data_IF_207991953251
#
_entry.id   IF_207991953251
#
_cell.length_a   1.000
_cell.length_b   1.000
_cell.length_c   1.000
_cell.angle_alpha   90.00
_cell.angle_beta   90.00
_cell.angle_gamma   90.00
#
_symmetry.space_group_name_H-M   'P 1'
#
loop_
_entity.id
_entity.type
_entity.pdbx_description
1 polymer ?
#
# COMPACT_ATOMS: atom_id res chain seq x y z
N UNK A 1 14.71 3.03 13.42
CA UNK A 1 16.25 3.58 13.23
C UNK A 1 17.13 4.08 14.34
N UNK A 2 16.60 5.12 15.31
CA UNK A 2 16.97 5.51 16.47
C UNK A 2 17.54 4.80 17.46
N UNK A 3 15.77 3.80 17.63
CA UNK A 3 15.90 2.60 18.87
C UNK A 3 16.30 1.45 18.32
N UNK A 4 17.17 1.17 17.03
CA UNK A 4 17.86 -0.02 16.57
C UNK A 4 16.99 -0.87 15.70
N UNK A 5 15.87 -0.28 15.69
CA UNK A 5 14.71 -1.01 14.98
C UNK A 5 15.53 -0.91 13.08
N UNK A 6 15.07 -1.97 12.34
CA UNK A 6 14.63 -2.17 11.01
C UNK A 6 13.53 -2.12 10.51
N UNK A 7 12.75 -0.89 10.02
CA UNK A 7 11.52 -1.10 9.48
C UNK A 7 11.56 -1.97 8.32
N UNK A 8 10.49 -2.81 8.05
CA UNK A 8 10.65 -3.33 6.69
C UNK A 8 8.90 -2.69 5.82
N UNK A 9 9.22 -2.11 4.81
CA UNK A 9 7.93 -1.69 4.56
C UNK A 9 7.56 -2.51 4.04
N UNK A 10 6.16 -2.78 3.69
CA UNK A 10 5.42 -3.64 2.73
C UNK A 10 3.66 -3.23 2.80
N UNK A 11 2.87 -4.05 2.02
CA UNK A 11 1.50 -4.01 2.06
C UNK A 11 0.64 -5.71 1.74
N UNK A 12 -0.04 -5.52 2.33
CA UNK A 12 -1.49 -6.73 2.17
C UNK A 12 -2.50 -6.44 1.19
N UNK A 13 -1.92 -6.56 -0.10
CA UNK A 13 -2.70 -6.34 -0.59
C UNK A 13 -4.22 -7.08 -1.51
N UNK A 14 -5.10 -6.78 -1.85
CA UNK A 14 -6.12 -7.81 -2.62
C UNK A 14 -5.80 -7.92 -4.22
N UNK A 15 -5.78 -9.07 -4.57
CA UNK A 15 -5.50 -9.62 -6.12
C UNK A 15 -6.74 -10.60 -6.54
N UNK A 16 -6.91 -10.24 -7.88
CA UNK A 16 -7.99 -11.02 -8.30
C UNK A 16 -6.76 -11.73 -9.70
N UNK A 17 -7.99 -12.35 -10.33
CA UNK A 17 -7.24 -13.38 -11.10
C UNK A 17 -8.11 -12.87 -12.93
N UNK A 18 -8.26 -11.83 -12.93
CA UNK A 18 -9.04 -11.01 -13.88
C UNK A 18 -8.38 -10.38 -14.81
N UNK A 19 -8.05 -10.21 -16.17
CA UNK A 19 -7.27 -9.49 -16.63
C UNK A 19 -7.84 -7.69 -16.62
N UNK A 20 -8.40 -7.86 -16.88
CA UNK A 20 -9.31 -6.47 -16.72
C UNK A 20 -9.18 -6.13 -15.36
N UNK A 21 -8.59 -5.14 -15.00
CA UNK A 21 -7.84 -4.52 -13.22
C UNK A 21 -9.74 -3.87 -13.23
N UNK A 22 -10.82 -3.48 -14.15
CA UNK A 22 -11.84 -2.97 -13.45
C UNK A 22 -13.09 -4.22 -13.19
N UNK A 23 -12.53 -5.26 -13.78
CA UNK A 23 -14.00 -6.80 -13.53
C UNK A 23 -14.08 -6.81 -12.10
N UNK A 24 -15.26 -6.75 -11.98
CA UNK A 24 -16.51 -6.90 -11.37
C UNK A 24 -16.36 -8.14 -10.17
N UNK A 25 -15.11 -8.61 -10.39
CA UNK A 25 -14.81 -10.40 -9.90
C UNK A 25 -14.88 -10.56 -8.32
N UNK A 26 -16.08 -11.12 -7.95
CA UNK A 26 -16.24 -11.56 -6.87
C UNK A 26 -15.25 -11.97 -5.31
N UNK A 27 -14.45 -12.90 -6.03
CA UNK A 27 -13.28 -13.05 -5.48
C UNK A 27 -11.83 -12.82 -5.71
N UNK A 28 -11.24 -12.63 -4.37
CA UNK A 28 -9.88 -11.87 -4.34
C UNK A 28 -9.29 -12.52 -3.34
N UNK A 29 -7.86 -12.54 -3.57
CA UNK A 29 -7.18 -12.98 -2.48
C UNK A 29 -6.26 -12.19 -2.12
N UNK A 30 -5.80 -12.21 -0.82
CA UNK A 30 -4.43 -11.82 -0.37
C UNK A 30 -2.89 -12.07 -0.78
N UNK A 31 -2.15 -10.80 -1.00
CA UNK A 31 -0.98 -10.98 -1.42
C UNK A 31 0.24 -9.98 -0.48
N UNK A 32 1.24 -10.79 0.12
CA UNK A 32 2.23 -9.84 0.93
C UNK A 32 3.13 -9.24 -0.01
N UNK A 33 3.01 -7.98 -0.08
CA UNK A 33 3.97 -7.46 -0.73
C UNK A 33 5.32 -6.32 0.15
N UNK A 34 6.91 -6.68 -0.38
CA UNK A 34 7.42 -5.91 0.66
C UNK A 34 8.73 -5.13 -0.23
N UNK A 35 8.91 -3.76 -0.20
CA UNK A 35 9.87 -3.05 -0.38
C UNK A 35 11.36 -3.62 -0.36
N UNK A 36 11.99 -3.98 -1.51
CA UNK A 36 13.56 -4.66 -1.02
C UNK A 36 14.40 -3.08 -1.31
N UNK A 37 13.72 -1.70 -1.66
CA UNK A 37 14.89 -0.95 -2.40
C UNK A 37 14.01 0.58 -2.69
N UNK A 38 14.25 1.37 -2.90
CA UNK A 38 13.11 3.05 -2.91
C UNK A 38 12.37 2.52 -4.25
N UNK A 39 13.27 1.57 -5.52
CA UNK A 39 12.36 0.94 -6.41
C UNK A 39 11.07 0.76 -5.88
N UNK A 40 10.77 -0.37 -5.13
CA UNK A 40 10.14 -1.18 -4.54
C UNK A 40 9.13 -1.06 -3.81
N UNK A 41 9.53 0.63 -2.93
CA UNK A 41 8.52 1.31 -2.16
C UNK A 41 8.10 2.08 -3.13
N UNK A 42 8.58 2.56 -4.12
CA UNK A 42 7.78 3.66 -5.31
C UNK A 42 6.91 2.66 -6.16
N UNK A 43 6.98 1.14 -6.18
CA UNK A 43 6.15 0.40 -6.90
C UNK A 43 4.87 -0.31 -6.19
N UNK A 44 5.57 -0.22 -4.44
CA UNK A 44 4.00 -0.21 -3.85
C UNK A 44 3.12 1.00 -3.49
N UNK A 45 3.75 1.57 -3.70
CA UNK A 45 2.79 3.29 -3.73
C UNK A 45 1.81 3.33 -5.00
N UNK A 46 2.38 2.62 -6.21
CA UNK A 46 1.69 2.94 -7.58
C UNK A 46 0.58 1.57 -7.44
N UNK A 47 1.00 0.62 -7.15
CA UNK A 47 0.13 -0.49 -6.65
C UNK A 47 -1.04 -0.54 -5.96
N UNK A 48 -0.79 0.39 -5.03
CA UNK A 48 -2.08 0.63 -3.75
C UNK A 48 -2.73 1.73 -5.17
N UNK A 49 -2.30 3.09 -5.22
CA UNK A 49 -2.93 4.37 -5.76
C UNK A 49 -4.10 3.16 -6.90
N UNK A 50 -3.03 2.62 -7.67
CA UNK A 50 -3.70 2.33 -9.07
C UNK A 50 -4.82 0.92 -8.34
N UNK A 51 -4.96 0.61 -7.65
CA UNK A 51 -5.77 -0.44 -6.56
C UNK A 51 -6.91 0.14 -6.00
N UNK A 52 -6.68 1.58 -5.60
CA UNK A 52 -7.73 2.69 -5.27
C UNK A 52 -8.53 3.04 -6.10
N UNK A 53 -7.89 3.66 -7.42
CA UNK A 53 -8.31 4.56 -8.55
C UNK A 53 -9.17 4.36 -9.60
N UNK A 54 -8.50 2.51 -10.40
CA UNK A 54 -8.69 1.65 -11.26
C UNK A 54 -9.30 0.25 -10.99
N UNK A 55 -8.88 0.10 -9.16
CA UNK A 55 -9.24 -1.41 -8.79
C UNK A 55 -10.22 -1.74 -7.76
N UNK A 56 -10.72 -0.40 -7.67
CA UNK A 56 -11.85 -0.73 -6.39
C UNK A 56 -12.79 -1.25 -6.47
N UNK A 57 -13.43 -2.46 -6.19
CA UNK A 57 -14.76 -3.13 -6.39
C UNK A 57 -15.18 -3.99 -4.50
N UNK A 58 -15.58 -2.95 -3.74
CA UNK A 58 -15.54 -3.38 -2.39
C UNK A 58 -14.61 -3.40 -1.79
N UNK A 59 -13.00 -3.80 -2.13
CA UNK A 59 -11.77 -3.06 -1.80
C UNK A 59 -11.33 -2.79 -2.85
N UNK A 60 -9.57 -2.43 -2.40
CA UNK A 60 -8.83 -1.69 -3.42
C UNK A 60 -8.01 -3.05 -3.85
N UNK A 61 -8.28 -3.46 -5.20
CA UNK A 61 -7.68 -4.96 -5.70
C UNK A 61 -6.65 -4.43 -6.73
N UNK A 62 -5.71 -5.32 -7.00
CA UNK A 62 -4.94 -5.54 -8.39
C UNK A 62 -5.04 -6.84 -8.77
N UNK A 63 -4.25 -7.13 -9.88
CA UNK A 63 -4.45 -8.01 -10.66
C UNK A 63 -3.44 -8.56 -11.01
N UNK A 64 -2.81 -9.69 -11.33
CA UNK A 64 -1.38 -10.32 -11.90
C UNK A 64 -0.85 -9.37 -13.41
N UNK A 65 -1.71 -8.87 -14.04
CA UNK A 65 -1.25 -7.90 -15.37
C UNK A 65 -0.68 -7.02 -14.56
N UNK A 66 -0.73 -6.19 -13.49
CA UNK A 66 -0.27 -4.94 -13.04
C UNK A 66 0.55 -5.01 -12.37
N UNK A 67 0.56 -6.44 -11.35
CA UNK A 67 1.79 -6.88 -10.68
C UNK A 67 3.02 -7.09 -10.99
N UNK A 68 2.93 -8.44 -12.98
CA UNK A 68 4.12 -7.91 -13.60
C UNK A 68 4.50 -6.87 -14.07
N UNK A 69 3.85 -5.64 -13.70
CA UNK A 69 4.30 -4.23 -14.12
C UNK A 69 4.82 -3.49 -12.76
N UNK A 70 4.84 -3.87 -12.21
CA UNK A 70 5.81 -2.95 -10.70
C UNK A 70 6.20 -4.15 -9.63
N UNK A 71 6.67 -5.01 -10.39
CA UNK A 71 7.21 -6.45 -9.22
C UNK A 71 8.85 -5.77 -9.43
N UNK A 72 9.38 -5.21 -9.97
CA UNK A 72 10.29 -4.62 -9.58
C UNK A 72 10.89 -4.00 -8.53
N UNK A 73 11.73 -4.33 -7.50
CA UNK A 73 12.58 -3.94 -6.37
C UNK A 73 10.95 -4.40 -5.21
N UNK A 74 10.33 -5.38 -5.68
CA UNK A 74 9.77 -6.20 -4.97
C UNK A 74 9.81 -7.83 -4.45
N UNK A 75 9.39 -8.14 -2.97
CA UNK A 75 9.78 -9.53 -2.87
C UNK A 75 7.79 -10.00 -2.31
N UNK A 76 7.53 -10.85 -2.59
CA UNK A 76 6.26 -10.87 -1.94
C UNK A 76 6.47 -12.57 -1.31
N UNK A 77 4.95 -12.59 -0.61
CA UNK A 77 4.50 -14.05 -0.22
C UNK A 77 3.19 -14.39 0.09
N UNK A 78 2.72 -15.80 0.20
CA UNK A 78 1.64 -15.92 -0.23
C UNK A 78 0.29 -15.87 0.33
N UNK A 79 0.70 -15.16 1.64
CA UNK A 79 -0.57 -14.85 2.95
C UNK A 79 -0.92 -15.86 3.37
N UNK A 80 -2.11 -15.27 4.06
CA UNK A 80 -2.62 -15.98 5.03
C UNK A 80 -3.76 -17.61 4.00
N UNK A 81 -4.90 -17.98 5.13
CA UNK A 81 -5.71 -18.27 4.63
C UNK A 81 -6.84 -17.85 3.21
N UNK A 82 -6.31 -16.77 3.19
CA UNK A 82 -7.13 -15.92 1.87
C UNK A 82 -6.39 -15.93 0.51
N UNK A 83 -5.36 -16.13 0.93
CA UNK A 83 -3.95 -16.18 -0.20
C UNK A 83 -4.39 -17.23 -0.89
N UNK A 84 -3.91 -17.05 -2.10
CA UNK A 84 -3.97 -18.08 -3.66
C UNK A 84 -4.10 -19.32 -3.69
N UNK A 85 -2.81 -19.31 -3.06
CA UNK A 85 -2.51 -20.93 -2.63
C UNK A 85 -3.40 -21.58 -1.78
N UNK A 86 -3.58 -21.00 -0.18
CA UNK A 86 -4.13 -21.72 0.53
C UNK A 86 -5.64 -22.14 0.37
N UNK A 87 -6.05 -21.00 -0.35
CA UNK A 87 -7.72 -20.87 -1.12
C UNK A 87 -7.90 -22.09 -1.53
N UNK A 88 -6.86 -21.88 -3.15
CA UNK A 88 -6.69 -23.26 -3.51
C UNK A 88 -6.88 -24.60 -2.93
N UNK A 89 -6.32 -24.89 -1.97
CA UNK A 89 -5.34 -26.35 -1.86
C UNK A 89 -6.38 -26.64 -0.34
N UNK A 90 -7.53 -25.42 0.48
CA UNK A 90 -8.59 -25.80 1.47
C UNK A 90 -9.95 -26.27 0.37
N UNK A 91 -9.84 -26.63 -0.52
CA UNK A 91 -10.81 -27.48 -1.38
C UNK A 91 -12.58 -27.61 -0.13
N UNK A 92 -12.29 -28.42 0.82
CA UNK A 92 -13.35 -28.90 1.65
C UNK A 92 -14.01 -27.35 2.32
N UNK A 93 -13.42 -26.71 2.83
CA UNK A 93 -13.92 -25.50 3.04
C UNK A 93 -14.67 -24.59 1.95
N UNK A 94 -13.65 -24.57 0.89
CA UNK A 94 -13.88 -23.31 -0.42
C UNK A 94 -14.90 -23.92 -0.99
N UNK A 95 -15.02 -25.47 -1.53
CA UNK A 95 -16.25 -25.66 -2.37
C UNK A 95 -17.56 -26.27 -1.40
N UNK A 96 -18.00 -25.27 -0.46
CA UNK A 96 -19.06 -25.68 0.31
C UNK A 96 -20.12 -24.87 -0.75
N UNK A 97 -21.42 -24.77 -1.24
CA UNK A 97 -22.42 -24.02 -1.70
C UNK A 97 -22.76 -22.93 -2.15
N UNK A 98 -22.64 -22.22 -0.39
CA UNK A 98 -23.09 -20.98 -0.12
C UNK A 98 -21.68 -20.25 -0.59
N UNK A 99 -20.03 -20.73 -0.46
CA UNK A 99 -18.97 -20.25 -0.70
C UNK A 99 -19.22 -20.06 -2.33
N UNK A 100 -19.29 -21.41 -3.40
CA UNK A 100 -19.10 -21.08 -4.32
C UNK A 100 -20.00 -20.09 -4.55
N UNK A 101 -21.45 -19.72 -5.12
CA UNK A 101 -22.04 -18.88 -4.68
C UNK A 101 -22.01 -17.50 -4.41
N UNK A 102 -21.56 -17.04 -3.27
CA UNK A 102 -20.72 -16.12 -3.14
C UNK A 102 -19.44 -15.18 -3.62
N UNK A 103 -18.63 -16.83 -4.48
CA UNK A 103 -17.86 -16.31 -5.40
C UNK A 103 -17.89 -16.36 -6.91
N UNK A 104 -19.30 -16.39 -7.16
CA UNK A 104 -19.31 -16.29 -8.61
C UNK A 104 -19.35 -17.47 -9.25
N UNK A 105 -19.50 -18.55 -8.63
CA UNK A 105 -19.55 -20.23 -9.28
C UNK A 105 -18.05 -20.12 -9.23
N UNK A 106 -17.32 -19.34 -8.51
CA UNK A 106 -15.71 -20.09 -8.93
C UNK A 106 -15.39 -21.11 -7.76
N UNK A 107 -14.68 -22.15 -7.70
CA UNK A 107 -14.22 -23.24 -7.05
C UNK A 107 -13.03 -23.47 -6.64
N UNK A 108 -12.51 -23.70 -5.87
CA UNK A 108 -11.09 -24.18 -5.11
C UNK A 108 -10.27 -25.27 -6.45
N UNK A 109 -9.39 -24.90 -6.62
CA UNK A 109 -8.84 -25.74 -7.84
C UNK A 109 -8.20 -27.28 -7.23
N UNK A 110 -7.83 -27.12 -5.94
CA UNK A 110 -7.05 -28.30 -5.33
C UNK A 110 -5.80 -27.72 -5.85
N UNK A 111 -4.61 -29.19 -5.23
CA UNK A 111 -3.18 -29.04 -5.77
C UNK A 111 -2.41 -28.77 -6.96
N UNK A 112 -3.06 -29.20 -8.15
CA UNK A 112 -2.90 -28.34 -9.18
C UNK A 112 -2.97 -27.08 -9.96
N UNK A 113 -3.78 -26.36 -9.13
CA UNK A 113 -4.16 -25.08 -9.50
C UNK A 113 -3.68 -24.26 -8.63
N UNK A 114 -3.34 -24.75 -7.41
CA UNK A 114 -2.37 -24.24 -6.29
C UNK A 114 -0.91 -24.01 -6.61
N UNK A 115 -0.18 -25.20 -7.34
CA UNK A 115 0.85 -25.12 -8.45
C UNK A 115 0.83 -24.14 -9.40
N UNK A 116 -0.13 -24.46 -10.21
CA UNK A 116 -0.40 -23.51 -10.90
C UNK A 116 -0.11 -22.01 -10.70
N UNK A 117 -0.61 -21.61 -9.90
CA UNK A 117 -1.04 -20.26 -8.99
C UNK A 117 0.69 -19.84 -8.64
N UNK A 118 1.21 -20.94 -7.88
CA UNK A 118 2.51 -20.69 -7.23
C UNK A 118 3.43 -20.35 -8.59
N UNK A 119 3.59 -21.36 -9.71
CA UNK A 119 4.03 -20.79 -11.03
C UNK A 119 4.35 -19.90 -11.25
N UNK A 120 3.52 -19.17 -11.51
CA UNK A 120 2.60 -17.88 -12.07
C UNK A 120 3.42 -16.62 -11.20
N UNK A 121 3.24 -16.87 -9.95
CA UNK A 121 3.94 -16.01 -8.95
C UNK A 121 6.08 -16.16 -8.83
N UNK A 122 6.34 -17.07 -9.37
CA UNK A 122 7.49 -17.25 -9.08
C UNK A 122 7.96 -17.04 -10.75
N UNK A 123 7.01 -16.80 -11.76
CA UNK A 123 7.17 -16.73 -13.09
C UNK A 123 8.01 -14.67 -12.88
N UNK A 124 6.63 -14.48 -12.06
CA UNK A 124 6.38 -12.33 -11.62
C UNK A 124 8.27 -12.41 -10.76
N UNK A 125 8.15 -12.91 -9.39
CA UNK A 125 8.90 -12.63 -8.58
C UNK A 125 10.91 -13.86 -8.53
N UNK A 126 10.28 -14.70 -9.06
CA UNK A 126 11.41 -15.77 -8.96
C UNK A 126 12.04 -16.29 -7.55
N UNK A 127 12.52 -16.10 -7.37
CA UNK A 127 13.66 -16.43 -5.90
C UNK A 127 13.03 -15.79 -4.93
N UNK A 128 12.25 -13.92 -5.30
CA UNK A 128 11.67 -13.10 -4.28
C UNK A 128 9.93 -13.66 -4.11
N UNK A 129 10.35 -15.27 -4.20
CA UNK A 129 8.87 -14.79 -3.72
C UNK A 129 8.75 -16.23 -2.76
N UNK A 130 7.67 -15.73 -1.83
CA UNK A 130 7.95 -17.09 -0.61
C UNK A 130 6.57 -17.85 -0.19
N UNK A 131 6.58 -18.97 0.10
CA UNK A 131 5.35 -19.64 0.65
C UNK A 131 5.24 -19.45 2.05
N UNK A 132 4.15 -18.54 2.70
CA UNK A 132 3.98 -18.90 4.17
C UNK A 132 3.38 -19.80 4.90
N UNK A 133 4.11 -19.87 6.06
CA UNK A 133 3.08 -20.99 6.73
C UNK A 133 2.83 -20.29 8.39
N UNK A 134 2.01 -20.34 8.93
CA UNK A 134 1.29 -20.03 9.75
C UNK A 134 1.04 -21.11 11.08
N UNK A 135 0.70 -20.57 11.97
CA UNK A 135 0.63 -21.82 13.15
C UNK A 135 -0.26 -21.45 14.26
N UNK A 136 -1.44 -20.86 14.00
CA UNK A 136 -2.46 -20.83 14.93
C UNK A 136 -3.13 -21.45 15.63
N UNK A 137 -3.48 -22.86 15.55
CA UNK A 137 -3.92 -23.56 15.97
C UNK A 137 -5.21 -24.07 14.74
N UNK A 138 -5.67 -23.18 14.12
CA UNK A 138 -6.92 -23.53 13.20
C UNK A 138 -6.66 -24.45 12.55
N UNK A 139 -7.78 -25.41 12.42
CA UNK A 139 -7.72 -26.76 11.93
C UNK A 139 -7.93 -26.66 10.23
N UNK A 140 -8.18 -25.20 9.49
CA UNK A 140 -7.77 -25.04 7.90
C UNK A 140 -6.46 -25.14 7.96
N UNK A 141 -5.69 -24.25 8.70
CA UNK A 141 -4.36 -24.02 8.57
C UNK A 141 -3.93 -25.37 8.50
N UNK A 142 -3.95 -26.12 9.64
CA UNK A 142 -3.26 -27.82 9.37
C UNK A 142 -3.27 -28.62 8.47
N UNK A 143 -4.76 -28.39 7.75
CA UNK A 143 -5.22 -28.99 6.81
C UNK A 143 -4.47 -29.02 5.36
N UNK A 144 -4.32 -28.04 5.37
CA UNK A 144 -3.23 -27.45 4.02
C UNK A 144 -1.63 -27.63 4.60
N UNK A 145 -1.59 -27.15 5.37
CA UNK A 145 0.21 -27.47 5.89
C UNK A 145 0.91 -28.35 4.85
N UNK A 146 0.73 -29.88 5.12
CA UNK A 146 1.55 -30.71 4.15
C UNK A 146 1.17 -30.57 2.49
N UNK A 147 0.08 -29.94 2.05
CA UNK A 147 0.40 -29.60 0.50
C UNK A 147 0.94 -28.39 0.91
N UNK A 148 1.14 -27.44 1.58
CA UNK A 148 2.27 -26.11 1.35
C UNK A 148 3.36 -26.97 1.20
N UNK A 149 3.54 -27.55 1.98
CA UNK A 149 5.31 -27.98 1.70
C UNK A 149 5.45 -28.68 1.03
N UNK A 150 4.77 -29.76 0.33
CA UNK A 150 4.77 -30.46 -0.96
C UNK A 150 5.10 -29.64 -2.18
N UNK A 151 3.86 -28.03 -2.16
CA UNK A 151 4.30 -27.21 -3.34
C UNK A 151 5.43 -26.59 -3.23
N UNK A 152 6.24 -26.44 -2.00
CA UNK A 152 7.44 -25.53 -1.48
C UNK A 152 9.13 -26.28 -1.94
N UNK A 153 8.95 -27.83 -1.77
CA UNK A 153 9.58 -28.23 -1.77
C UNK A 153 9.41 -29.35 -3.57
N UNK A 154 8.10 -29.38 -4.10
CA UNK A 154 8.27 -29.63 -5.62
C UNK A 154 9.03 -28.43 -6.25
N UNK A 155 8.88 -27.24 -6.03
CA UNK A 155 8.98 -25.82 -6.60
C UNK A 155 10.05 -25.43 -6.50
N UNK A 156 11.28 -25.84 -5.43
CA UNK A 156 11.92 -25.29 -4.91
C UNK A 156 11.87 -23.70 -4.32
N UNK A 157 10.75 -23.32 -4.10
CA UNK A 157 10.03 -22.29 -3.43
C UNK A 157 10.75 -22.10 -1.77
N UNK A 158 11.11 -21.04 -1.20
CA UNK A 158 11.02 -21.14 -0.05
C UNK A 158 9.91 -21.08 0.83
N UNK A 159 9.91 -21.60 2.34
CA UNK A 159 9.09 -21.24 3.29
C UNK A 159 9.73 -20.16 3.97
N UNK A 160 8.50 -19.25 4.27
CA UNK A 160 8.53 -18.20 5.27
C UNK A 160 7.85 -18.62 6.77
N UNK A 161 8.09 -18.42 7.86
CA UNK A 161 7.38 -18.58 9.11
C UNK A 161 6.76 -17.37 9.47
N UNK A 162 5.39 -17.03 9.58
CA UNK A 162 4.53 -15.60 9.88
C UNK A 162 4.23 -16.11 10.94
N UNK A 163 3.23 -14.83 11.41
CA UNK A 163 1.96 -14.77 12.19
C UNK A 163 1.06 -14.09 12.41
N UNK A 164 0.59 -13.27 11.24
CA UNK A 164 -0.13 -12.35 10.84
C UNK A 164 -0.68 -11.85 12.23
N UNK A 165 0.34 -11.18 12.88
CA UNK A 165 -0.08 -10.46 13.91
C UNK A 165 -1.05 -9.51 14.28
N UNK A 166 -2.23 -9.38 14.91
CA UNK A 166 -3.16 -8.45 14.85
C UNK A 166 -3.25 -7.26 16.21
N UNK A 167 -2.63 -7.84 17.44
CA UNK A 167 -2.58 -7.53 18.56
C UNK A 167 -1.03 -7.32 19.43
N UNK A 168 -1.11 -7.09 20.62
CA UNK A 168 0.68 -7.13 21.21
C UNK A 168 0.47 -8.31 21.84
N UNK A 169 -0.38 -8.40 23.25
CA UNK A 169 -0.51 -9.29 24.03
C UNK A 169 -1.76 -10.61 24.03
N UNK A 170 -1.41 -11.64 24.36
CA UNK A 170 -2.27 -12.88 24.35
C UNK A 170 -3.73 -12.55 24.71
N UNK A 171 -3.69 -11.68 25.85
CA UNK A 171 -4.91 -11.36 26.74
C UNK A 171 -5.68 -9.79 26.06
N UNK A 172 -5.03 -9.46 24.71
CA UNK A 172 -5.87 -8.24 23.68
C UNK A 172 -6.59 -8.98 22.94
N UNK A 173 -6.71 -10.51 22.47
CA UNK A 173 -7.79 -10.55 21.78
C UNK A 173 -9.08 -9.83 21.95
N UNK A 174 -9.88 -10.04 23.42
CA UNK A 174 -11.14 -9.97 23.30
C UNK A 174 -11.09 -8.41 23.39
N UNK A 175 -10.49 -7.31 23.47
CA UNK A 175 -10.38 -5.87 23.69
C UNK A 175 -10.46 -5.73 21.34
N UNK A 176 -9.31 -6.82 20.98
CA UNK A 176 -9.52 -6.60 19.32
C UNK A 176 -11.14 -6.99 18.83
N UNK A 177 -11.45 -8.46 19.62
CA UNK A 177 -12.85 -8.68 18.94
C UNK A 177 -13.63 -7.60 19.38
N UNK A 178 -13.92 -6.74 20.53
CA UNK A 178 -14.69 -5.60 20.45
C UNK A 178 -14.37 -4.54 19.34
N UNK A 179 -13.23 -4.22 19.05
CA UNK A 179 -12.84 -3.44 17.94
C UNK A 179 -13.43 -4.07 16.55
N UNK A 180 -12.82 -5.33 16.51
CA UNK A 180 -14.13 -5.65 15.64
C UNK A 180 -15.37 -5.57 15.24
N UNK A 181 -16.00 -5.37 16.29
CA UNK A 181 -17.25 -5.31 16.20
C UNK A 181 -18.14 -4.03 15.59
N UNK A 182 -16.71 -2.90 16.16
CA UNK A 182 -17.24 -1.47 16.06
C UNK A 182 -16.99 -1.39 14.49
N UNK A 183 -16.04 -2.10 13.79
CA UNK A 183 -15.31 -1.99 12.68
C UNK A 183 -16.32 -2.51 11.52
N UNK A 184 -16.92 -3.75 11.95
CA UNK A 184 -18.39 -4.33 11.20
C UNK A 184 -19.42 -3.42 11.58
N UNK A 185 -19.99 -3.01 12.47
CA UNK A 185 -21.24 -2.40 12.92
C UNK A 185 -22.27 -3.39 13.42
N UNK A 186 -21.76 -4.75 14.19
CA UNK A 186 -22.15 -5.88 14.39
C UNK A 186 -22.03 -5.93 16.12
N UNK A 187 -23.29 -6.28 16.72
CA UNK A 187 -23.24 -6.82 17.99
C UNK A 187 -22.32 -7.40 18.66
N UNK A 188 -21.20 -7.42 19.98
CA UNK A 188 -20.84 -8.80 20.20
C UNK A 188 -21.20 -9.74 20.76
N UNK A 189 -22.77 -10.01 20.63
CA UNK A 189 -23.61 -11.18 21.16
C UNK A 189 -24.08 -11.77 19.62
N UNK A 190 -23.57 -11.00 18.69
CA UNK A 190 -24.11 -11.54 16.98
C UNK A 190 -23.00 -13.07 16.74
N UNK A 191 -24.11 -14.22 16.97
CA UNK A 191 -23.04 -15.44 16.39
C UNK A 191 -22.55 -15.61 15.01
N UNK A 192 -23.13 -14.89 14.23
CA UNK A 192 -22.54 -14.85 12.55
C UNK A 192 -21.65 -13.59 12.35
N UNK A 193 -21.34 -12.62 13.28
CA UNK A 193 -20.26 -12.18 13.02
C UNK A 193 -18.87 -12.43 12.47
N UNK A 194 -17.77 -11.66 12.07
CA UNK A 194 -16.88 -12.24 11.77
C UNK A 194 -15.82 -11.90 13.38
N UNK A 195 -15.27 -12.69 13.62
CA UNK A 195 -14.20 -13.10 14.42
C UNK A 195 -12.59 -14.18 14.58
N UNK A 196 -11.91 -14.14 15.07
CA UNK A 196 -11.35 -15.19 15.44
C UNK A 196 -11.60 -15.71 16.20
N UNK A 197 -11.24 -17.05 15.76
CA UNK A 197 -11.98 -18.37 16.75
C UNK A 197 -10.75 -18.46 17.50
N UNK A 198 -9.79 -18.84 17.86
CA UNK A 198 -8.54 -18.13 18.71
C UNK A 198 -7.46 -17.44 19.10
N UNK A 199 -6.65 -16.60 20.16
CA UNK A 199 -6.43 -15.82 20.53
C UNK A 199 -4.82 -16.00 20.70
N UNK A 200 -4.10 -16.30 19.41
CA UNK A 200 -2.96 -16.27 18.67
C UNK A 200 -2.38 -16.15 18.01
N UNK A 201 -3.23 -14.77 17.78
CA UNK A 201 -2.55 -13.20 16.54
C UNK A 201 -1.80 -12.55 17.37
N UNK A 202 -1.08 -12.26 18.95
CA UNK A 202 -0.50 -11.69 19.25
C UNK A 202 1.16 -11.36 18.71
N UNK A 203 1.56 -10.54 18.95
CA UNK A 203 3.19 -10.17 19.10
C UNK A 203 3.73 -11.84 19.78
N UNK A 204 4.19 -12.75 19.28
CA UNK A 204 4.83 -13.96 19.55
C UNK A 204 6.92 -13.59 19.79
N UNK A 205 7.27 -13.59 21.37
CA UNK A 205 8.74 -13.86 20.99
C UNK A 205 8.90 -14.59 20.19
N UNK A 206 10.38 -14.55 20.01
CA UNK A 206 11.15 -15.07 18.99
C UNK A 206 11.38 -16.61 19.32
N UNK A 207 11.03 -17.00 20.97
CA UNK A 207 11.45 -18.13 21.43
C UNK A 207 9.98 -19.28 21.22
N UNK A 208 8.74 -18.28 21.11
CA UNK A 208 7.72 -19.28 20.87
C UNK A 208 7.56 -19.33 19.84
N UNK A 209 7.80 -18.38 18.81
CA UNK A 209 8.26 -19.00 17.24
C UNK A 209 9.06 -19.79 16.65
N UNK A 210 10.59 -19.79 17.29
CA UNK A 210 11.51 -21.14 17.07
C UNK A 210 10.73 -22.32 17.87
N UNK A 211 9.94 -22.57 19.12
CA UNK A 211 8.98 -23.56 19.55
C UNK A 211 7.53 -24.25 18.72
N UNK A 212 7.23 -23.13 17.95
CA UNK A 212 6.10 -23.23 17.17
C UNK A 212 7.00 -23.89 15.61
N UNK A 213 7.46 -23.81 15.06
CA UNK A 213 8.81 -24.26 13.99
C UNK A 213 10.21 -25.13 13.94
N UNK A 214 10.09 -25.62 15.34
CA UNK A 214 11.04 -26.73 15.86
C UNK A 214 11.14 -27.68 14.36
N UNK A 215 10.30 -28.18 13.45
CA UNK A 215 10.55 -29.18 12.81
C UNK A 215 10.39 -29.01 11.12
N UNK A 216 10.27 -26.85 11.11
CA UNK A 216 11.18 -26.46 9.61
C UNK A 216 11.58 -25.43 9.86
N UNK A 217 13.01 -25.35 10.95
CA UNK A 217 13.96 -24.59 11.15
C UNK A 217 14.15 -23.07 9.97
N UNK A 218 14.30 -23.87 8.75
CA UNK A 218 14.84 -23.32 7.77
C UNK A 218 13.34 -21.78 7.24
N UNK A 219 12.32 -22.25 7.66
CA UNK A 219 11.19 -21.38 7.57
C UNK A 219 11.41 -19.90 8.37
N UNK A 220 11.62 -20.14 9.74
CA UNK A 220 12.55 -19.03 10.14
C UNK A 220 13.48 -18.11 10.00
N UNK A 221 14.62 -19.26 9.30
CA UNK A 221 16.05 -18.64 9.05
C UNK A 221 15.98 -18.12 7.63
N UNK A 222 15.18 -18.22 6.54
CA UNK A 222 14.41 -17.56 5.62
C UNK A 222 13.79 -16.59 5.46
N UNK A 223 13.01 -16.08 7.18
CA UNK A 223 12.20 -14.82 6.96
C UNK A 223 13.30 -13.94 7.55
N UNK A 224 14.49 -14.57 7.92
CA UNK A 224 15.75 -13.40 8.35
C UNK A 224 16.50 -13.38 7.26
N UNK A 225 16.50 -14.04 5.84
CA UNK A 225 17.54 -13.71 4.82
C UNK A 225 16.34 -12.30 3.88
N UNK A 226 14.76 -12.86 3.82
CA UNK A 226 13.83 -11.78 3.37
C UNK A 226 13.77 -10.36 3.92
N UNK A 227 14.65 -10.00 5.77
CA UNK A 227 14.60 -8.69 5.85
C UNK A 227 15.88 -8.62 5.93
N UNK A 228 17.02 -9.21 5.43
CA UNK A 228 18.48 -8.61 4.66
C UNK A 228 17.69 -8.21 3.57
N UNK A 229 17.23 -8.48 2.68
CA UNK A 229 17.05 -8.18 1.52
C UNK A 229 16.36 -6.71 1.32
N UNK A 230 15.91 -6.27 2.38
CA UNK A 230 14.86 -5.28 2.82
C UNK A 230 15.93 -4.09 3.19
N UNK A 231 16.73 -3.02 2.08
CA UNK A 231 17.61 -2.27 2.39
C UNK A 231 17.06 -0.73 2.22
N UNK A 232 15.88 -0.64 2.16
CA UNK A 232 15.15 0.62 2.10
C UNK A 232 15.72 1.57 3.07
N UNK A 233 15.90 2.90 2.51
CA UNK A 233 16.01 3.74 3.45
C UNK A 233 15.35 5.10 2.98
N UNK A 234 14.25 6.00 4.05
CA UNK A 234 13.29 6.64 4.07
C UNK A 234 13.85 8.13 4.47
N UNK A 235 14.30 8.42 3.44
CA UNK A 235 14.86 10.06 3.58
C UNK A 235 13.73 10.87 4.31
N UNK A 236 13.64 10.99 5.48
CA UNK A 236 12.82 11.99 6.81
C UNK A 236 13.21 12.67 6.64
N UNK A 237 12.23 13.93 6.84
CA UNK A 237 12.66 15.48 7.31
C UNK A 237 13.34 16.08 6.04
N UNK A 238 13.43 16.01 4.81
CA UNK A 238 13.82 16.70 3.47
C UNK A 238 11.84 17.29 2.87
N UNK A 239 11.47 17.89 3.35
CA UNK A 239 9.72 18.54 2.56
C UNK A 239 10.22 18.46 0.65
N UNK A 240 9.49 17.61 0.13
CA UNK A 240 9.80 18.66 -1.15
C UNK A 240 8.32 18.86 -1.91
N UNK A 241 8.76 20.87 -1.71
CA UNK A 241 7.27 21.22 -1.91
C UNK A 241 7.05 21.21 -3.55
N UNK A 242 5.76 21.12 -3.71
CA UNK A 242 5.42 20.95 -4.95
C UNK A 242 5.48 21.60 -5.91
N UNK A 243 5.59 21.56 -7.31
CA UNK A 243 5.82 22.55 -8.28
C UNK A 243 4.58 22.50 -9.15
N UNK A 244 4.83 23.88 -9.83
CA UNK A 244 3.28 24.34 -10.45
C UNK A 244 4.17 23.80 -11.57
N UNK A 245 3.51 22.58 -12.55
CA UNK A 245 4.14 22.24 -13.48
C UNK A 245 3.63 23.35 -14.75
N UNK A 246 2.22 24.06 -14.92
CA UNK A 246 1.87 24.91 -15.61
C UNK A 246 2.34 26.32 -15.53
N UNK A 247 3.58 27.07 -14.58
CA UNK A 247 3.63 27.82 -14.91
C UNK A 247 4.38 28.40 -16.73
N UNK A 248 5.20 27.55 -16.98
CA UNK A 248 5.37 28.00 -18.69
C UNK A 248 3.83 28.32 -19.37
N UNK A 249 3.20 27.50 -19.56
CA UNK A 249 1.54 26.86 -19.94
C UNK A 249 1.14 28.26 -19.65
N UNK A 250 0.77 29.06 -18.81
CA UNK A 250 0.27 30.23 -18.48
C UNK A 250 0.93 31.53 -18.42
N UNK A 251 2.33 31.46 -18.45
CA UNK A 251 3.03 32.09 -19.04
C UNK A 251 3.00 32.74 -20.96
N UNK A 252 2.87 31.21 -21.46
CA UNK A 252 2.85 31.24 -22.73
C UNK A 252 1.19 31.96 -23.11
N UNK A 253 -0.02 31.65 -22.61
CA UNK A 253 -0.83 32.06 -23.00
C UNK A 253 -0.98 33.86 -22.47
N UNK A 254 -0.30 34.15 -21.30
CA UNK A 254 0.07 35.78 -22.07
C UNK A 254 0.77 36.07 -22.53
N UNK A 255 1.78 35.91 -23.41
CA UNK A 255 3.03 36.02 -24.84
C UNK A 255 3.83 35.54 -24.19
N UNK A 256 4.40 35.58 -22.72
CA UNK A 256 5.49 35.33 -21.83
C UNK A 256 6.22 34.42 -22.32
N UNK A 257 7.47 33.97 -21.53
CA UNK A 257 8.90 32.86 -22.07
C UNK A 257 9.36 33.31 -20.75
N UNK A 258 8.43 32.52 -19.26
CA UNK A 258 8.96 32.13 -17.82
C UNK A 258 8.88 30.97 -17.39
N UNK A 259 10.09 30.75 -16.78
CA UNK A 259 9.88 29.58 -15.61
C UNK A 259 9.11 29.49 -14.48
N UNK A 260 9.17 28.83 -13.40
CA UNK A 260 8.13 28.76 -12.50
C UNK A 260 8.58 29.87 -11.45
N UNK A 261 10.13 30.37 -10.98
CA UNK A 261 9.88 31.34 -10.61
C UNK A 261 9.69 32.79 -10.93
N UNK A 262 10.17 32.76 -12.15
CA UNK A 262 10.19 34.17 -12.94
C UNK A 262 8.35 34.71 -13.01
N UNK A 263 7.43 33.63 -13.17
CA UNK A 263 5.84 33.46 -13.02
C UNK A 263 5.49 34.02 -11.90
N UNK A 264 6.09 33.66 -10.99
CA UNK A 264 5.73 33.56 -9.45
C UNK A 264 6.42 35.12 -9.45
N UNK A 265 7.43 35.52 -9.79
CA UNK A 265 7.61 36.97 -9.60
C UNK A 265 6.96 37.84 -10.41
N UNK A 266 6.42 37.61 -11.44
CA UNK A 266 5.64 38.21 -12.30
C UNK A 266 4.21 37.96 -11.88
N UNK A 267 3.79 36.95 -11.47
CA UNK A 267 2.58 37.28 -10.68
C UNK A 267 2.19 37.97 -9.56
N UNK A 268 3.31 37.90 -8.50
CA UNK A 268 3.00 39.07 -7.45
C UNK A 268 3.45 40.80 -7.83
N UNK A 269 4.07 40.62 -8.94
CA UNK A 269 4.02 41.89 -9.10
C UNK A 269 3.06 42.90 -9.87
N UNK A 270 2.15 42.15 -10.61
CA UNK A 270 1.00 42.53 -11.30
C UNK A 270 -0.46 42.54 -10.21
N UNK A 271 -0.07 41.34 -8.86
CA UNK A 271 -1.50 41.33 -8.09
C UNK A 271 -0.87 42.54 -6.75
N UNK A 272 0.47 43.52 -7.03
CA UNK A 272 0.51 44.32 -6.50
C UNK A 272 -0.13 45.61 -6.66
N UNK A 273 0.20 45.70 -8.45
CA UNK A 273 0.00 47.31 -8.98
C UNK A 273 -1.19 46.98 -9.44
N UNK A 274 -2.61 45.96 -9.08
CA UNK A 274 -3.48 45.99 -9.14
C UNK A 274 -4.22 46.88 -7.55
N UNK A 275 -3.89 45.85 -6.52
CA UNK A 275 -4.26 46.69 -5.15
C UNK A 275 -3.59 48.11 -4.88
N UNK A 276 -2.25 48.46 -5.55
CA UNK A 276 -1.89 50.01 -5.15
C UNK A 276 -2.96 50.77 -5.69
N UNK A 277 -3.51 50.19 -6.95
CA UNK A 277 -4.54 51.70 -7.38
C UNK A 277 -5.81 52.20 -6.23
N UNK A 278 -5.70 51.29 -5.35
CA UNK A 278 -6.66 51.94 -4.20
C UNK A 278 -5.89 52.64 -3.03
N UNK A 279 -4.45 53.00 -2.84
CA UNK A 279 -3.53 53.22 -2.16
C UNK A 279 -2.88 54.77 -2.54
N UNK A 280 -2.91 55.52 -1.82
CA UNK A 280 -1.91 56.87 -1.68
C UNK A 280 -0.60 56.17 -2.08
N UNK A 281 -0.31 57.39 -3.51
CA UNK A 281 1.28 56.85 -4.00
C UNK A 281 2.34 57.07 -3.44
N UNK A 282 2.51 57.98 -2.39
CA UNK A 282 3.45 58.08 -1.44
C UNK A 282 3.48 57.16 -0.49
N UNK A 283 2.76 56.22 -0.13
CA UNK A 283 3.09 54.83 -0.04
C UNK A 283 3.37 53.79 -0.27
N UNK A 284 3.87 53.56 -1.56
CA UNK A 284 4.13 52.44 -2.87
C UNK A 284 5.11 52.19 -2.91
N UNK A 285 6.22 52.91 -2.72
CA UNK A 285 7.41 52.29 -2.15
C UNK A 285 7.77 52.03 -1.32
N UNK A 286 6.69 51.45 0.17
CA UNK A 286 7.36 51.13 1.16
C UNK A 286 6.17 49.19 1.05
N UNK A 287 5.33 48.94 -0.03
CA UNK A 287 5.26 48.12 -0.69
C UNK A 287 5.62 47.35 -1.63
N UNK A 288 6.24 48.19 -2.58
CA UNK A 288 7.37 47.49 -3.29
C UNK A 288 8.31 46.89 -2.52
N UNK A 289 9.35 47.80 -1.13
CA UNK A 289 10.33 46.90 -0.35
C UNK A 289 10.05 45.70 0.12
N UNK A 290 8.29 45.56 0.94
CA UNK A 290 7.60 44.51 1.34
C UNK A 290 7.47 43.52 -0.01
N UNK A 291 6.83 43.69 -1.01
CA UNK A 291 7.07 42.52 -1.83
C UNK A 291 8.35 41.83 -2.22
N UNK A 292 8.99 42.70 -2.43
CA UNK A 292 10.93 42.20 -2.47
C UNK A 292 11.27 41.37 -1.79
N UNK A 293 11.43 41.68 -0.40
CA UNK A 293 11.59 40.63 1.04
C UNK A 293 10.75 39.74 0.84
N UNK A 294 9.53 39.80 0.64
CA UNK A 294 8.54 38.18 0.45
C UNK A 294 9.03 37.12 -0.45
N UNK A 295 9.19 37.73 -1.46
CA UNK A 295 9.50 37.16 -2.53
C UNK A 295 11.03 36.46 -2.45
N UNK A 296 12.11 37.14 -1.98
CA UNK A 296 13.19 36.81 -1.50
C UNK A 296 13.42 35.51 -0.22
N UNK A 297 12.32 35.87 0.46
CA UNK A 297 12.05 34.53 1.18
C UNK A 297 11.55 33.39 1.03
N UNK A 298 10.22 33.80 -0.16
CA UNK A 298 9.44 32.41 -0.54
C UNK A 298 10.38 31.88 -1.57
N UNK A 299 11.17 32.50 -2.49
CA UNK A 299 12.34 31.61 -3.18
C UNK A 299 13.32 31.55 -2.56
N UNK A 300 14.12 31.39 -1.50
CA UNK A 300 15.56 31.10 -0.53
C UNK A 300 15.05 29.54 -0.34
N UNK A 301 13.31 29.52 0.12
CA UNK A 301 12.81 28.37 0.81
C UNK A 301 12.20 27.08 -0.21
N UNK A 302 12.07 27.52 -1.46
CA UNK A 302 11.93 27.40 -3.13
C UNK A 302 10.01 26.64 -2.61
N UNK A 303 9.55 27.47 -2.03
CA UNK A 303 7.79 27.93 -2.34
C UNK A 303 6.92 28.48 -3.37
N UNK A 304 7.78 28.55 -4.25
CA UNK A 304 7.00 29.42 -5.44
C UNK A 304 6.07 28.67 -6.10
N UNK A 305 6.07 27.10 -6.22
CA UNK A 305 5.41 26.17 -6.92
C UNK A 305 4.36 25.97 -5.96
N UNK A 306 4.46 26.17 -4.50
CA UNK A 306 3.19 25.92 -4.01
C UNK A 306 2.31 27.41 -4.10
N UNK A 307 2.88 28.32 -3.60
CA UNK A 307 2.10 30.08 -3.90
C UNK A 307 1.88 29.82 -5.18
N UNK A 308 2.20 29.36 -6.38
CA UNK A 308 1.34 29.34 -7.81
C UNK A 308 0.26 28.32 -7.92
N UNK A 309 0.21 27.36 -6.70
CA UNK A 309 -1.00 26.00 -6.65
C UNK A 309 -1.50 26.74 -6.05
N UNK A 310 -1.55 27.70 -5.07
CA UNK A 310 -2.26 28.73 -3.86
C UNK A 310 -3.08 29.45 -5.15
N UNK A 311 -2.38 30.35 -5.89
CA UNK A 311 -3.19 31.29 -6.55
C UNK A 311 -3.78 30.34 -7.54
N UNK A 312 -3.51 30.15 -8.12
CA UNK A 312 -4.57 28.99 -9.17
C UNK A 312 -5.72 28.64 -8.72
N UNK A 313 -5.89 27.64 -7.59
CA UNK A 313 -7.11 27.29 -6.90
C UNK A 313 -8.22 28.00 -6.70
N UNK A 314 -7.31 29.08 -5.52
CA UNK A 314 -8.02 30.79 -5.69
C UNK A 314 -8.47 31.83 -7.08
N UNK A 315 -8.00 31.64 -7.31
CA UNK A 315 -8.58 32.38 -9.14
C UNK A 315 -9.90 31.74 -9.52
N UNK A 316 -9.52 30.23 -9.74
CA UNK A 316 -10.30 29.09 -9.95
C UNK A 316 -11.60 28.87 -9.78
N UNK A 317 -11.78 29.36 -8.40
CA UNK A 317 -12.86 29.41 -7.58
C UNK A 317 -13.61 30.84 -7.38
N UNK A 318 -13.13 31.85 -7.97
CA UNK A 318 -13.38 33.31 -8.30
C UNK A 318 -14.03 33.38 -9.35
N UNK A 319 -13.48 32.45 -10.33
CA UNK A 319 -14.23 32.71 -11.81
C UNK A 319 -15.20 32.09 -12.16
N UNK A 320 -15.53 31.22 -10.73
CA UNK A 320 -16.62 30.53 -11.20
C UNK A 320 -17.75 30.52 -10.13
N UNK A 321 -17.51 31.71 -9.14
CA UNK A 321 -18.16 32.06 -8.28
C UNK A 321 -18.36 31.42 -7.30
N UNK A 322 -17.33 30.62 -6.96
CA UNK A 322 -17.10 29.77 -5.49
C UNK A 322 -16.47 30.42 -4.58
N UNK A 323 -17.20 30.75 -3.33
CA UNK A 323 -16.94 31.40 -2.34
C UNK A 323 -15.64 30.96 -1.18
#
# INVERSE_FOLDING_TARGET
>A
KAQGLLPIIGIETYIHNDKDLHAKAPLHFHLCLFAKDEEGYRNLMRLSSEAYINGFYGKPRINKVLLRKYCKGLMASSACLQGELAWNLNVEQNNTPERIQKHGGIKAGGYEAALAALNEYREIFGEDFYIEIMRHGIAAQRAIETPLLALAKESGTKLIATNDTHYLYKNDATPHDALMCIATNRLFNDTSRLKHTVAEFYLKSPEQLHALFLDIPEALANTQELVQKCTLELHLGNPTPPHFRFAHDYAKKEGLNMDEHDYFVHRCKLGLEERLRSIAPEKHAEYYERLEREIAVISKMHFEGYMLIVWDFVRAAKERAIP
#
